data_IF_531136192923
#
_entry.id   IF_531136192923
#
_cell.length_a   1.000
_cell.length_b   1.000
_cell.length_c   1.000
_cell.angle_alpha   90.00
_cell.angle_beta   90.00
_cell.angle_gamma   90.00
#
_symmetry.space_group_name_H-M   'P 1'
#
loop_
_entity.id
_entity.type
_entity.pdbx_description
1 polymer ?
#
# COMPACT_ATOMS: atom_id res chain seq x y z
N UNK A 1 3.91 -3.76 -6.82
CA UNK A 1 3.56 -2.76 -8.08
C UNK A 1 4.56 -2.60 -9.39
N UNK A 2 5.49 -2.99 -9.53
CA UNK A 2 6.35 -3.26 -11.05
C UNK A 2 5.68 -3.34 -11.96
N UNK A 3 4.63 -4.65 -11.89
CA UNK A 3 3.75 -5.33 -12.93
C UNK A 3 2.84 -4.28 -13.34
N UNK A 4 2.13 -4.01 -12.50
CA UNK A 4 1.26 -3.03 -12.44
C UNK A 4 1.17 -1.57 -13.15
N UNK A 5 2.86 -1.16 -12.78
CA UNK A 5 3.36 0.08 -13.89
C UNK A 5 4.00 -0.37 -15.08
N UNK A 6 4.13 -0.98 -14.97
CA UNK A 6 4.71 -1.61 -16.60
C UNK A 6 3.54 -1.95 -17.54
N UNK A 7 2.46 -2.24 -17.05
CA UNK A 7 1.22 -2.84 -17.70
C UNK A 7 0.36 -1.60 -17.54
N UNK A 8 0.97 -0.24 -17.42
CA UNK A 8 -0.48 1.19 -16.97
C UNK A 8 -1.49 0.90 -16.41
N UNK A 9 -1.34 -0.14 -15.26
CA UNK A 9 -2.65 0.12 -14.57
C UNK A 9 -2.49 1.27 -13.79
N UNK A 10 -3.69 1.80 -13.26
CA UNK A 10 -3.97 2.71 -12.38
C UNK A 10 -3.98 1.80 -10.72
N UNK A 11 -3.60 2.09 -9.75
CA UNK A 11 -3.51 1.29 -8.82
C UNK A 11 -3.85 2.07 -7.58
N UNK A 12 -4.49 1.77 -6.58
CA UNK A 12 -4.91 1.92 -5.31
C UNK A 12 -4.77 1.15 -4.43
N UNK A 13 -4.47 1.77 -2.94
CA UNK A 13 -3.93 0.72 -1.84
C UNK A 13 -5.03 0.56 -0.93
N UNK A 14 -5.78 -0.16 -0.41
CA UNK A 14 -7.07 -0.21 0.45
C UNK A 14 -6.89 -0.04 1.80
N UNK A 15 -5.47 0.07 2.07
CA UNK A 15 -4.67 -0.12 3.17
C UNK A 15 -4.52 1.47 3.68
N UNK A 16 -3.83 1.94 2.92
CA UNK A 16 -3.86 3.19 2.29
C UNK A 16 -4.65 4.25 3.08
N UNK A 17 -5.67 3.82 2.18
CA UNK A 17 -6.92 5.08 1.63
C UNK A 17 -7.80 4.29 3.23
N UNK A 18 -7.97 3.44 4.10
CA UNK A 18 -8.58 3.23 5.17
C UNK A 18 -8.06 3.88 6.09
N UNK A 19 -6.14 3.90 6.15
CA UNK A 19 -5.92 4.78 7.11
C UNK A 19 -5.85 6.74 6.89
N UNK A 20 -6.15 6.32 5.64
CA UNK A 20 -6.08 8.13 5.20
C UNK A 20 -8.03 8.46 5.84
N UNK A 21 -8.91 7.04 6.03
CA UNK A 21 -10.03 7.57 6.60
C UNK A 21 -10.17 7.00 8.01
N UNK A 22 -9.09 6.58 8.91
CA UNK A 22 -9.37 6.69 9.89
C UNK A 22 -8.65 8.00 10.74
N UNK A 23 -7.14 8.49 9.93
CA UNK A 23 -6.69 9.65 10.79
C UNK A 23 -7.40 10.92 10.39
N UNK A 24 -8.52 11.02 9.82
CA UNK A 24 -9.55 12.22 9.39
C UNK A 24 -11.23 11.45 10.10
N UNK A 25 -11.05 10.61 11.13
CA UNK A 25 -12.27 10.45 11.77
C UNK A 25 -13.21 10.05 11.23
N UNK A 26 -12.91 9.24 9.62
CA UNK A 26 -14.28 8.79 9.13
C UNK A 26 -14.71 7.25 9.03
N UNK A 27 -13.65 6.82 9.85
CA UNK A 27 -13.30 4.99 9.94
C UNK A 27 -15.03 4.25 10.41
N UNK A 28 -15.79 5.50 11.54
CA UNK A 28 -16.90 4.34 12.14
C UNK A 28 -17.74 4.63 11.45
N UNK A 29 -18.04 4.99 10.00
CA UNK A 29 -19.23 5.07 9.24
C UNK A 29 -19.17 4.04 8.13
N UNK A 30 -17.86 3.83 7.91
CA UNK A 30 -17.43 2.35 7.22
C UNK A 30 -17.57 1.22 8.39
N UNK A 31 -17.21 1.39 9.65
CA UNK A 31 -17.55 0.23 10.29
C UNK A 31 -18.66 -0.23 10.52
N UNK A 32 -19.45 0.81 10.56
CA UNK A 32 -20.73 0.13 10.73
C UNK A 32 -21.37 -0.34 9.61
N UNK A 33 -21.24 0.03 7.98
CA UNK A 33 -21.85 -0.36 6.80
C UNK A 33 -21.00 -1.79 7.24
N UNK A 34 -19.65 -2.15 7.42
CA UNK A 34 -19.58 -3.57 7.71
C UNK A 34 -20.12 -4.30 8.49
N UNK A 35 -20.53 -3.88 9.86
CA UNK A 35 -21.09 -4.54 10.80
C UNK A 35 -22.55 -5.18 10.09
N UNK A 36 -23.17 -4.05 9.23
CA UNK A 36 -24.28 -4.27 8.89
C UNK A 36 -24.13 -5.32 7.70
N UNK A 37 -22.91 -5.83 6.97
CA UNK A 37 -22.42 -6.62 5.91
C UNK A 37 -21.98 -7.85 6.85
N UNK A 38 -21.97 -8.00 8.36
CA UNK A 38 -21.71 -9.40 9.05
C UNK A 38 -20.44 -9.62 9.37
N UNK A 39 -19.40 -8.68 8.76
CA UNK A 39 -18.36 -8.57 9.47
C UNK A 39 -18.11 -8.76 10.75
N UNK A 40 -17.41 -9.96 11.22
CA UNK A 40 -16.88 -9.95 12.56
C UNK A 40 -16.04 -8.35 12.85
N UNK A 41 -16.37 -7.78 14.63
CA UNK A 41 -15.13 -6.88 14.47
C UNK A 41 -13.73 -7.50 14.96
N UNK A 42 -13.70 -8.62 15.27
CA UNK A 42 -12.27 -9.15 14.86
C UNK A 42 -11.73 -9.16 13.70
N UNK A 43 -12.20 -8.97 12.48
CA UNK A 43 -11.36 -8.78 11.72
C UNK A 43 -10.55 -7.40 11.24
N UNK A 44 -9.22 -7.41 11.01
CA UNK A 44 -9.01 -6.27 10.91
C UNK A 44 -9.89 -4.92 10.05
N UNK A 45 -9.26 -3.82 11.00
CA UNK A 45 -10.29 -2.81 10.79
C UNK A 45 -10.00 -2.08 9.65
N UNK A 46 -8.83 -1.94 8.76
CA UNK A 46 -8.51 -1.61 7.40
C UNK A 46 -9.56 -2.62 6.69
N UNK A 47 -9.29 -3.81 6.40
CA UNK A 47 -10.65 -5.04 6.17
C UNK A 47 -11.99 -4.40 6.11
N UNK A 48 -12.59 -3.98 7.46
CA UNK A 48 -13.86 -3.84 7.91
C UNK A 48 -14.53 -2.30 6.82
N UNK A 49 -13.06 -1.45 7.01
CA UNK A 49 -13.65 0.43 6.63
C UNK A 49 -13.43 -0.35 5.23
N UNK A 50 -12.56 -0.89 4.33
CA UNK A 50 -12.60 -1.26 2.91
C UNK A 50 -14.08 -1.68 2.55
N UNK A 51 -14.14 -2.93 3.16
CA UNK A 51 -15.45 -3.60 3.03
C UNK A 51 -16.53 -2.77 2.92
N UNK A 52 -16.60 -1.89 3.94
CA UNK A 52 -17.71 -0.85 4.21
C UNK A 52 -17.83 0.22 3.04
N UNK A 53 -16.69 1.08 3.00
CA UNK A 53 -16.96 1.59 1.53
C UNK A 53 -17.05 1.19 0.19
N UNK A 54 -16.47 -0.20 0.08
CA UNK A 54 -16.64 -0.97 -1.18
C UNK A 54 -18.44 -1.20 -1.50
N UNK A 55 -19.03 -1.48 -0.58
CA UNK A 55 -20.54 -1.63 -0.36
C UNK A 55 -21.23 -0.30 -0.39
N UNK A 56 -20.80 0.81 -0.35
CA UNK A 56 -21.50 1.81 -0.20
C UNK A 56 -21.28 2.50 -1.88
N UNK A 57 -20.21 2.24 -2.48
CA UNK A 57 -19.82 2.56 -3.89
C UNK A 57 -20.50 1.19 -4.83
N UNK A 58 -20.67 0.60 -4.94
CA UNK A 58 -21.58 -0.20 -5.20
C UNK A 58 -22.96 0.02 -5.36
N UNK A 59 -23.80 0.00 -3.60
CA UNK A 59 -24.93 0.40 -4.08
C UNK A 59 -25.25 2.05 -4.51
N UNK A 60 -24.05 3.08 -4.75
CA UNK A 60 -24.10 4.07 -5.78
C UNK A 60 -24.26 3.50 -6.66
N UNK A 61 -23.16 2.81 -7.76
CA UNK A 61 -23.24 2.28 -8.94
C UNK A 61 -24.77 1.77 -9.58
N UNK A 62 -25.73 0.92 -8.13
CA UNK A 62 -26.67 0.43 -8.36
C UNK A 62 -28.06 1.58 -8.62
N UNK A 63 -27.83 2.39 -8.05
CA UNK A 63 -29.41 3.46 -7.55
C UNK A 63 -28.54 4.64 -8.36
N UNK A 64 -27.32 5.12 -8.32
CA UNK A 64 -27.48 6.34 -9.15
C UNK A 64 -27.36 7.10 -7.98
N UNK A 65 -26.99 7.15 -6.60
CA UNK A 65 -27.62 7.93 -5.74
C UNK A 65 -25.99 7.94 -4.65
N UNK A 66 -25.39 8.50 -4.22
CA UNK A 66 -24.12 8.64 -3.56
C UNK A 66 -25.17 8.38 -1.79
N UNK A 67 -24.66 7.25 -0.86
CA UNK A 67 -25.28 7.25 0.00
C UNK A 67 -24.51 8.18 1.10
N UNK A 68 -25.13 8.77 1.72
CA UNK A 68 -24.56 9.67 2.55
C UNK A 68 -23.78 9.31 3.30
N UNK A 69 -23.12 8.20 4.03
CA UNK A 69 -21.89 7.83 4.79
C UNK A 69 -20.77 7.88 3.66
N UNK A 70 -20.95 7.79 2.51
CA UNK A 70 -19.88 7.88 1.26
C UNK A 70 -19.73 9.47 0.87
N UNK A 71 -20.69 10.21 1.08
CA UNK A 71 -20.92 11.40 0.37
C UNK A 71 -19.86 12.61 1.74
N UNK A 72 -19.74 12.21 3.11
CA UNK A 72 -19.56 12.24 4.40
C UNK A 72 -18.08 11.79 4.41
N UNK A 73 -17.82 10.78 3.67
CA UNK A 73 -16.04 10.20 3.56
C UNK A 73 -15.46 11.61 3.61
N UNK A 74 -13.92 11.64 4.32
CA UNK A 74 -13.28 12.47 4.54
C UNK A 74 -12.02 12.09 3.46
N UNK A 75 -11.99 10.90 2.94
CA UNK A 75 -10.88 10.30 2.11
C UNK A 75 -10.74 11.16 0.77
N UNK A 76 -10.15 10.66 0.17
CA UNK A 76 -10.22 11.20 -1.11
C UNK A 76 -10.79 10.06 -1.94
N UNK A 77 -11.48 10.12 -2.98
CA UNK A 77 -12.61 9.69 -3.39
C UNK A 77 -11.96 7.95 -4.40
N UNK A 78 -12.24 6.72 -3.99
CA UNK A 78 -11.56 5.68 -4.47
C UNK A 78 -12.54 5.23 -5.92
N UNK A 79 -12.44 4.89 -7.17
CA UNK A 79 -13.38 4.34 -7.61
C UNK A 79 -13.36 2.51 -7.26
N UNK A 80 -14.57 1.87 -7.68
CA UNK A 80 -14.77 0.21 -8.07
C UNK A 80 -13.42 -0.15 -8.60
N UNK A 81 -12.53 -0.93 -7.85
CA UNK A 81 -11.59 -1.91 -8.95
C UNK A 81 -12.23 -2.88 -9.99
N UNK A 82 -11.72 -2.56 -11.49
CA UNK A 82 -11.86 -4.14 -12.22
C UNK A 82 -10.98 -5.01 -12.17
N UNK A 83 -9.79 -5.30 -11.45
CA UNK A 83 -9.28 -6.19 -11.00
C UNK A 83 -8.54 -5.99 -9.66
N UNK A 84 -8.17 -7.25 -8.19
CA UNK A 84 -7.58 -7.37 -7.31
C UNK A 84 -6.32 -7.81 -7.42
N UNK A 85 -5.48 -7.38 -6.56
CA UNK A 85 -4.11 -8.58 -6.69
C UNK A 85 -3.52 -8.28 -4.91
N UNK A 86 -3.70 -9.47 -4.67
CA UNK A 86 -2.85 -9.30 -2.96
C UNK A 86 -1.81 -9.98 -3.36
N UNK A 87 -0.68 -9.80 -1.89
CA UNK A 87 0.29 -10.74 -1.64
C UNK A 87 0.97 -10.82 -0.03
N UNK A 88 0.56 -11.63 0.15
CA UNK A 88 0.51 -12.62 1.77
C UNK A 88 1.52 -12.17 2.61
N UNK A 89 3.13 -11.81 2.09
CA UNK A 89 3.99 -11.35 2.73
C UNK A 89 3.35 -10.16 3.64
N UNK A 90 2.74 -9.62 4.14
CA UNK A 90 2.12 -8.63 5.33
C UNK A 90 1.93 -9.78 6.64
N UNK A 91 0.66 -10.22 6.15
CA UNK A 91 -0.57 -11.18 6.84
C UNK A 91 -1.20 -11.98 5.47
N UNK A 92 -1.99 -12.96 6.02
CA UNK A 92 -3.28 -14.14 5.31
C UNK A 92 -4.09 -13.49 5.65
N UNK A 93 -4.36 -12.11 6.40
CA UNK A 93 -6.02 -11.71 6.33
C UNK A 93 -5.88 -11.00 5.08
N UNK A 94 -5.11 -10.55 4.26
CA UNK A 94 -5.33 -9.99 3.19
C UNK A 94 -6.26 -10.78 2.13
N UNK A 95 -5.69 -12.37 1.96
CA UNK A 95 -6.31 -13.03 1.32
C UNK A 95 -7.43 -13.07 1.63
N UNK A 96 -8.45 -13.45 2.58
CA UNK A 96 -9.68 -13.43 2.70
C UNK A 96 -10.29 -11.83 2.37
N UNK A 97 -9.92 -10.78 2.49
CA UNK A 97 -10.26 -9.89 2.57
C UNK A 97 -10.48 -9.73 0.91
N UNK A 98 -9.38 -9.73 -0.02
CA UNK A 98 -9.00 -10.02 -1.29
C UNK A 98 -9.92 -10.42 -1.90
N UNK A 99 -10.46 -12.00 -1.88
CA UNK A 99 -11.33 -12.88 -2.15
C UNK A 99 -12.68 -11.97 -2.29
N UNK A 100 -13.11 -11.79 -0.54
CA UNK A 100 -14.46 -11.84 -0.48
C UNK A 100 -14.34 -10.22 -1.75
N UNK A 101 -13.56 -9.24 -1.50
CA UNK A 101 -13.72 -8.18 -2.65
C UNK A 101 -14.05 -8.23 -4.06
N UNK A 102 -13.50 -9.13 -4.39
CA UNK A 102 -13.30 -10.11 -5.74
C UNK A 102 -14.68 -10.92 -6.02
N UNK A 103 -14.92 -11.54 -5.16
CA UNK A 103 -16.43 -12.40 -5.31
C UNK A 103 -17.66 -11.48 -5.07
N UNK A 104 -17.33 -10.42 -4.52
CA UNK A 104 -18.80 -9.53 -3.72
C UNK A 104 -18.75 -8.61 -5.93
N UNK A 105 -17.94 -8.51 -6.23
CA UNK A 105 -17.41 -7.25 -7.02
C UNK A 105 -17.49 -8.41 -8.63
N UNK A 106 -17.66 -9.91 -8.51
CA UNK A 106 -17.62 -11.02 -9.63
C UNK A 106 -15.97 -10.19 -10.76
N UNK A 107 -14.90 -10.14 -9.82
CA UNK A 107 -13.83 -9.52 -10.80
C UNK A 107 -12.53 -10.26 -10.25
N UNK A 108 -11.48 -10.28 -11.82
CA UNK A 108 -10.50 -11.06 -11.23
C UNK A 108 -9.62 -10.90 -9.96
N UNK A 109 -9.24 -11.77 -9.30
CA UNK A 109 -8.28 -11.96 -8.28
C UNK A 109 -7.24 -12.81 -8.72
N UNK A 110 -6.06 -11.49 -8.01
CA UNK A 110 -4.71 -12.09 -8.74
C UNK A 110 -3.42 -12.74 -6.85
N UNK A 111 -3.63 -13.69 -7.04
CA UNK A 111 -2.88 -13.86 -5.68
C UNK A 111 -1.33 -14.56 -5.85
N UNK A 112 -0.36 -13.43 -5.17
CA UNK A 112 1.02 -13.56 -5.43
C UNK A 112 1.44 -14.33 -4.07
N UNK A 113 1.32 -15.47 -3.81
CA UNK A 113 1.64 -16.48 -2.47
C UNK A 113 2.94 -16.68 -2.20
N UNK A 114 3.55 -16.09 -1.14
CA UNK A 114 4.79 -15.60 -0.70
C UNK A 114 4.81 -17.22 0.77
N UNK A 115 5.49 -17.77 0.99
CA UNK A 115 5.43 -19.02 2.19
C UNK A 115 5.76 -18.05 3.27
N UNK A 116 5.03 -18.35 4.60
CA UNK A 116 6.04 -18.16 5.16
C UNK A 116 7.82 -19.38 5.56
N UNK A 117 8.40 -17.89 6.08
CA UNK A 117 10.20 -18.35 6.22
C UNK A 117 10.33 -18.89 7.68
N UNK A 118 10.08 -19.96 7.76
CA UNK A 118 10.52 -21.01 9.09
C UNK A 118 12.01 -20.66 9.53
N UNK A 119 13.13 -20.78 8.74
CA UNK A 119 13.90 -20.60 8.72
C UNK A 119 14.97 -20.36 7.32
N UNK A 120 16.16 -19.44 7.84
CA UNK A 120 16.83 -18.68 7.38
C UNK A 120 18.37 -19.51 6.79
N UNK A 121 19.03 -19.29 5.41
CA UNK A 121 18.69 -18.36 4.52
C UNK A 121 17.02 -18.77 3.96
N UNK A 122 16.51 -18.03 3.48
CA UNK A 122 15.21 -18.68 2.34
C UNK A 122 15.03 -19.52 1.51
N UNK A 123 14.71 -20.51 1.58
CA UNK A 123 14.90 -22.07 0.85
C UNK A 123 15.14 -21.58 -0.78
N UNK A 124 15.56 -22.12 -1.44
CA UNK A 124 15.85 -22.10 -3.60
C UNK A 124 14.43 -22.08 -3.69
N UNK A 125 14.07 -23.78 -2.76
CA UNK A 125 12.35 -23.76 -3.37
C UNK A 125 11.72 -22.73 -3.26
N UNK A 126 11.31 -22.14 -2.30
CA UNK A 126 10.28 -20.74 -2.11
C UNK A 126 10.60 -19.54 -2.88
N UNK A 127 12.25 -19.06 -3.42
CA UNK A 127 12.21 -18.28 -4.15
C UNK A 127 11.53 -18.66 -5.53
N UNK A 128 11.85 -20.43 -6.40
CA UNK A 128 11.68 -20.32 -7.06
C UNK A 128 9.82 -20.60 -7.60
N UNK A 129 9.49 -21.16 -6.53
CA UNK A 129 7.88 -20.77 -6.34
C UNK A 129 7.56 -19.55 -6.32
N UNK A 130 7.97 -18.68 -5.93
CA UNK A 130 7.88 -17.40 -5.86
C UNK A 130 8.10 -16.26 -6.92
N UNK A 131 9.21 -17.15 -7.95
CA UNK A 131 9.82 -16.79 -9.04
C UNK A 131 7.77 -17.17 -10.36
N UNK A 132 7.57 -18.40 -10.04
CA UNK A 132 6.31 -19.17 -10.62
C UNK A 132 5.29 -18.22 -10.16
N UNK A 133 5.09 -17.79 -9.22
CA UNK A 133 4.04 -16.94 -9.09
C UNK A 133 4.48 -15.57 -9.86
N UNK A 134 4.83 -14.92 -9.97
CA UNK A 134 5.04 -13.65 -10.99
C UNK A 134 4.81 -13.88 -11.98
N UNK A 135 5.50 -15.14 -12.32
CA UNK A 135 4.84 -15.43 -13.96
C UNK A 135 3.54 -16.20 -14.63
N UNK A 136 3.45 -16.11 -13.24
CA UNK A 136 1.36 -17.01 -13.74
C UNK A 136 1.10 -15.61 -13.74
N UNK A 137 1.45 -14.10 -12.41
CA UNK A 137 1.02 -13.14 -12.12
C UNK A 137 0.66 -12.28 -13.70
N UNK A 138 2.03 -12.41 -14.14
CA UNK A 138 2.07 -11.82 -15.66
C UNK A 138 1.26 -12.16 -16.60
N UNK A 139 1.05 -13.72 -16.95
CA UNK A 139 0.34 -14.44 -17.82
C UNK A 139 -1.16 -14.14 -17.20
N UNK A 140 -1.62 -13.85 -16.58
CA UNK A 140 -2.87 -13.24 -16.29
C UNK A 140 -3.15 -11.80 -16.30
N UNK A 141 -1.99 -11.12 -16.22
CA UNK A 141 -2.56 -9.40 -16.27
C UNK A 141 -1.76 -9.39 -18.32
N UNK A 142 -1.37 -10.53 -18.81
CA UNK A 142 -1.59 -9.91 -20.47
C UNK A 142 -2.87 -10.29 -20.87
N UNK A 143 -3.62 -11.96 -20.42
CA UNK A 143 -5.31 -11.97 -20.40
C UNK A 143 -6.10 -10.76 -19.77
N UNK A 144 -5.91 -9.93 -18.67
CA UNK A 144 -6.89 -9.04 -18.17
C UNK A 144 -6.87 -7.52 -18.90
N UNK A 145 -5.32 -7.27 -19.54
CA UNK A 145 -4.83 -6.33 -19.90
C UNK A 145 -5.29 -6.05 -21.44
N UNK A 146 -4.98 -7.24 -22.42
CA UNK A 146 -5.16 -8.08 -23.67
C UNK A 146 -3.99 -7.61 -24.59
N UNK A 147 -3.08 -7.44 -23.41
CA UNK A 147 -2.00 -6.78 -24.41
C UNK A 147 -1.18 -7.60 -23.79
N UNK A 148 0.07 -8.14 -24.92
CA UNK A 148 1.61 -8.44 -23.99
C UNK A 148 2.61 -7.27 -22.89
N UNK A 149 3.28 -8.55 -22.09
CA UNK A 149 3.91 -8.06 -20.60
C UNK A 149 5.02 -7.07 -21.52
N UNK A 150 5.12 -6.43 -21.61
CA UNK A 150 6.51 -4.90 -21.99
C UNK A 150 7.47 -5.13 -20.65
N UNK A 151 8.22 -6.30 -21.03
CA UNK A 151 9.24 -6.43 -20.24
C UNK A 151 10.76 -5.39 -20.51
N UNK A 152 10.63 -4.51 -21.10
CA UNK A 152 11.94 -3.62 -21.55
C UNK A 152 11.32 -2.24 -20.38
N UNK A 153 10.11 -2.17 -20.33
CA UNK A 153 9.60 -1.28 -19.48
C UNK A 153 9.66 -1.65 -17.92
N UNK A 154 9.69 -3.32 -17.45
CA UNK A 154 9.47 -3.29 -16.40
C UNK A 154 10.78 -3.44 -15.97
N UNK A 155 11.73 -3.78 -17.05
CA UNK A 155 13.22 -3.07 -16.32
C UNK A 155 13.59 -2.07 -16.32
N UNK A 156 13.06 -0.96 -16.80
CA UNK A 156 13.14 0.34 -16.61
C UNK A 156 12.18 0.24 -15.09
N UNK A 157 10.72 -0.07 -14.87
CA UNK A 157 10.37 0.20 -13.43
C UNK A 157 10.77 0.18 -12.60
N UNK A 158 11.73 -1.82 -12.73
CA UNK A 158 12.61 -2.07 -11.24
C UNK A 158 13.68 -0.95 -11.29
N UNK A 159 14.28 -0.46 -11.97
CA UNK A 159 15.49 0.65 -11.58
C UNK A 159 14.97 1.56 -10.79
N UNK A 160 13.76 2.24 -11.26
CA UNK A 160 13.05 3.31 -10.60
C UNK A 160 12.78 2.72 -9.34
N UNK A 161 12.11 1.82 -8.97
CA UNK A 161 11.99 1.48 -7.77
C UNK A 161 12.94 1.19 -6.82
N UNK A 162 14.11 0.90 -7.42
CA UNK A 162 15.32 0.77 -6.51
C UNK A 162 15.76 2.17 -6.08
N UNK A 163 15.97 3.11 -7.14
CA UNK A 163 16.52 4.50 -6.78
C UNK A 163 15.70 4.60 -6.04
N UNK A 164 14.15 5.04 -5.63
CA UNK A 164 13.38 5.40 -5.12
C UNK A 164 13.84 4.83 -3.85
N UNK A 165 13.84 3.73 -3.52
CA UNK A 165 14.17 2.99 -2.33
C UNK A 165 15.17 2.97 -1.49
N UNK A 166 16.20 2.90 -2.67
CA UNK A 166 17.98 3.82 -1.52
C UNK A 166 17.44 4.95 -1.00
N UNK A 167 16.68 6.00 -1.58
CA UNK A 167 16.16 7.37 -0.99
C UNK A 167 15.28 7.36 0.68
N UNK A 168 14.57 6.60 0.30
CA UNK A 168 13.79 5.88 1.06
C UNK A 168 14.65 5.18 2.28
N UNK A 169 15.59 4.33 2.11
CA UNK A 169 16.84 3.72 3.08
C UNK A 169 17.48 4.90 3.82
N UNK A 170 17.62 5.83 2.97
CA UNK A 170 18.48 6.95 3.48
C UNK A 170 17.59 7.80 4.84
N UNK A 171 16.46 7.63 4.01
CA UNK A 171 15.47 8.56 5.63
C UNK A 171 15.45 8.13 6.23
N UNK A 172 15.36 6.35 6.30
CA UNK A 172 14.63 5.70 7.62
C UNK A 172 16.31 5.44 8.27
N UNK A 173 17.34 5.77 7.79
CA UNK A 173 18.51 5.44 8.50
C UNK A 173 18.86 6.88 9.38
N UNK A 174 18.19 8.20 8.79
CA UNK A 174 18.57 9.59 9.98
C UNK A 174 18.19 9.34 11.58
N UNK A 175 16.82 7.85 11.01
CA UNK A 175 16.45 7.67 12.72
C UNK A 175 17.67 7.12 13.53
N UNK A 176 18.65 6.82 13.08
CA UNK A 176 19.73 6.01 14.00
C UNK A 176 20.53 7.22 14.65
N UNK A 177 20.35 8.83 14.64
CA UNK A 177 21.38 9.20 14.97
C UNK A 177 20.58 9.99 16.36
N UNK A 178 21.43 11.07 17.09
CA UNK A 178 21.16 11.49 18.27
C UNK A 178 21.77 13.22 18.28
N UNK A 179 20.80 14.24 18.64
CA UNK A 179 19.41 13.63 18.68
C UNK A 179 18.78 13.35 17.23
N UNK A 180 17.83 12.49 16.94
CA UNK A 180 17.31 12.39 15.92
C UNK A 180 16.95 13.30 14.66
N UNK A 181 17.28 13.76 13.51
CA UNK A 181 17.15 14.77 12.69
C UNK A 181 15.51 14.50 12.35
N UNK A 182 15.21 13.04 12.04
CA UNK A 182 13.84 12.50 12.06
C UNK A 182 12.56 12.39 12.79
N UNK A 183 11.78 13.08 13.04
CA UNK A 183 10.50 12.66 13.45
C UNK A 183 9.75 11.49 13.10
N UNK A 184 9.41 10.07 14.00
CA UNK A 184 8.67 9.17 13.67
C UNK A 184 7.54 9.19 13.17
N UNK A 185 6.72 10.17 13.61
CA UNK A 185 5.58 10.94 12.64
C UNK A 185 5.41 11.13 11.52
N UNK A 186 6.63 11.36 11.20
CA UNK A 186 6.47 12.25 9.78
C UNK A 186 7.20 11.01 8.59
N UNK A 187 7.84 10.04 9.57
CA UNK A 187 7.99 8.89 8.66
C UNK A 187 6.83 8.12 8.14
N UNK A 188 5.87 8.21 9.04
CA UNK A 188 4.73 7.77 9.00
C UNK A 188 3.73 8.08 7.50
N UNK A 189 3.98 9.32 7.40
CA UNK A 189 3.44 10.18 6.76
C UNK A 189 4.38 10.14 5.38
N UNK A 190 5.29 9.62 5.00
CA UNK A 190 5.80 9.68 3.79
C UNK A 190 6.09 8.03 3.50
N UNK A 191 5.21 7.38 4.37
CA UNK A 191 4.70 5.85 3.84
C UNK A 191 4.17 5.34 2.98
N UNK A 192 2.87 6.20 3.24
CA UNK A 192 1.73 6.54 2.11
C UNK A 192 2.41 6.60 0.81
N UNK A 193 3.53 7.29 0.43
CA UNK A 193 4.07 7.71 -0.87
C UNK A 193 5.19 6.07 -1.20
N UNK A 194 5.95 6.11 -0.48
CA UNK A 194 6.53 4.91 -0.73
C UNK A 194 5.44 3.26 -1.00
N UNK A 195 4.54 3.48 -0.42
CA UNK A 195 3.63 2.36 -0.62
C UNK A 195 3.16 2.84 -2.00
N UNK A 196 2.38 3.88 -2.27
CA UNK A 196 1.32 4.05 -3.41
C UNK A 196 2.31 4.25 -4.48
N UNK A 197 3.44 4.54 -4.84
CA UNK A 197 4.32 5.25 -5.26
C UNK A 197 5.61 5.28 -5.71
N UNK A 198 6.74 4.03 -4.62
CA UNK A 198 7.77 3.68 -4.66
C UNK A 198 8.25 3.55 -6.29
N UNK A 199 7.56 2.57 -7.29
CA UNK A 199 7.51 3.00 -9.08
C UNK A 199 7.68 3.84 -9.55
N UNK A 200 7.49 5.19 -9.49
CA UNK A 200 7.34 6.67 -10.24
C UNK A 200 8.54 7.46 -9.45
N UNK A 201 9.29 8.07 -10.35
CA UNK A 201 10.15 9.24 -10.39
C UNK A 201 9.86 10.27 -9.67
N UNK A 202 8.62 10.76 -9.32
CA UNK A 202 8.35 11.82 -8.19
C UNK A 202 8.92 11.24 -7.03
N UNK A 203 8.70 9.54 -6.51
CA UNK A 203 8.54 9.05 -5.46
C UNK A 203 10.65 9.51 -5.11
N UNK A 204 11.13 9.15 -5.86
CA UNK A 204 12.89 9.37 -5.99
C UNK A 204 13.05 11.01 -5.80
N UNK A 205 11.92 12.02 -6.94
CA UNK A 205 12.44 13.25 -6.39
C UNK A 205 12.16 14.15 -4.95
N UNK A 206 10.63 13.55 -4.25
CA UNK A 206 10.61 13.52 -3.10
C UNK A 206 11.60 12.99 -1.82
N UNK A 207 11.94 11.86 -1.86
CA UNK A 207 12.52 11.06 -1.21
C UNK A 207 14.35 11.88 -0.45
N UNK A 208 14.83 12.08 -1.82
CA UNK A 208 15.78 12.12 -2.12
C UNK A 208 15.65 13.77 -1.49
N UNK A 209 14.65 14.71 -1.66
CA UNK A 209 14.44 16.24 -1.48
C UNK A 209 14.68 16.31 0.25
N UNK A 210 13.94 15.08 0.64
CA UNK A 210 14.03 14.65 2.25
C UNK A 210 14.82 14.19 3.13
N UNK A 211 15.86 13.01 2.25
CA UNK A 211 17.19 12.55 2.96
C UNK A 211 17.38 13.80 2.93
N UNK A 212 17.95 14.21 1.97
CA UNK A 212 18.94 15.65 1.62
C UNK A 212 18.67 16.84 3.15
N UNK A 213 17.61 16.97 2.99
CA UNK A 213 17.55 18.01 4.56
C UNK A 213 17.52 17.19 5.69
N UNK A 214 17.44 16.23 5.84
CA UNK A 214 17.54 15.32 7.06
C UNK A 214 19.13 15.04 7.10
N UNK A 215 19.82 15.59 6.58
CA UNK A 215 21.02 15.08 6.96
C UNK A 215 21.83 16.61 6.28
N UNK A 216 21.07 17.70 6.15
CA UNK A 216 22.03 19.26 6.38
C UNK A 216 21.31 19.65 7.95
N UNK A 217 20.54 18.73 8.22
CA UNK A 217 19.22 19.20 9.65
C UNK A 217 20.47 18.22 10.69
N UNK A 218 21.28 17.52 10.25
CA UNK A 218 21.96 16.56 11.37
C UNK A 218 23.55 17.27 11.54
N UNK A 219 23.51 17.60 10.19
CA UNK A 219 25.20 18.52 10.09
C UNK A 219 25.19 19.70 10.86
N UNK A 220 23.80 20.03 10.89
CA UNK A 220 23.81 21.64 11.82
C UNK A 220 23.78 21.54 13.21
N UNK A 221 23.54 20.26 13.50
CA UNK A 221 23.02 19.39 15.09
C UNK A 221 21.91 20.04 15.63
N UNK A 222 20.96 19.86 14.37
CA UNK A 222 19.51 20.13 14.75
C UNK A 222 18.58 18.90 15.10
N UNK A 223 17.54 18.67 15.63
CA UNK A 223 16.65 17.92 15.96
C UNK A 223 15.22 18.18 15.18
N UNK A 224 14.61 17.09 15.34
CA UNK A 224 13.72 16.79 14.41
C UNK A 224 12.40 17.34 15.36
N UNK A 225 12.39 17.32 16.99
CA UNK A 225 11.55 17.59 18.14
C UNK A 225 12.53 19.45 18.41
N UNK A 226 11.39 20.32 19.01
CA UNK A 226 11.50 21.62 19.89
C UNK A 226 12.07 21.04 21.03
N UNK A 227 12.33 19.93 21.43
CA UNK A 227 12.66 19.71 22.97
C UNK A 227 13.34 18.78 22.70
N UNK A 228 14.54 18.91 23.73
CA UNK A 228 15.49 17.79 23.89
C UNK A 228 15.35 16.51 23.78
N UNK A 229 15.58 15.57 23.04
CA UNK A 229 15.20 13.91 22.91
C UNK A 229 15.98 13.07 24.17
N UNK A 230 14.84 13.72 25.19
CA UNK A 230 15.08 12.61 26.68
C UNK A 230 15.30 11.34 26.67
N UNK A 231 14.16 10.43 25.80
CA UNK A 231 13.61 8.96 25.56
C UNK A 231 13.57 8.81 23.78
N UNK A 232 14.00 7.35 23.40
CA UNK A 232 14.01 6.90 22.35
C UNK A 232 12.85 5.38 22.51
N UNK A 233 12.09 5.85 21.25
CA UNK A 233 11.17 4.48 21.84
C UNK A 233 11.44 3.50 19.98
N UNK A 234 11.04 2.34 19.71
CA UNK A 234 10.96 1.41 18.45
C UNK A 234 9.77 1.71 18.38
#
# INVERSE_FOLDING_TARGET
PEMCVAMDIAMVYPETHAAGIGARKGAMDMLEVADRMGYSVDCCSYGRVNMGYMELLKKEAMTGKTPEALANSPAARVPLPDLVITCNNICNTLLKWYENLAAELNIPCIVIDVPFNHTMPVSEHAKEYIADEFRNAISQLEVICGRPFDYEKFHQVRRQTHRSIAQWNRIAAMSRYKPSPLNGFDLFNYMALVVCARSRDYAEITFKKFADELEEKYKKGESAFKSAEKNRIA
#
